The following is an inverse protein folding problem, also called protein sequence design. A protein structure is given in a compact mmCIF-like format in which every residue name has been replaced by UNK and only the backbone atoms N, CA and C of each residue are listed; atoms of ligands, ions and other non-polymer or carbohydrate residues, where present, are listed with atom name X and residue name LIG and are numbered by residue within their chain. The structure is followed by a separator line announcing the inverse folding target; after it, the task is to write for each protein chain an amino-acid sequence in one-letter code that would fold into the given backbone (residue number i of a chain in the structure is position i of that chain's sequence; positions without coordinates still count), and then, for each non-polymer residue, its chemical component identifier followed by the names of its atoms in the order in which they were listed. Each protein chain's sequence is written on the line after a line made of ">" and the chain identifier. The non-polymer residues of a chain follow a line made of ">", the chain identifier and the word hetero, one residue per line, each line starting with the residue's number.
data_IF_149512612810
#
_entry.id   IF_149512612810
#
_cell.length_a   1.000
_cell.length_b   1.000
_cell.length_c   1.000
_cell.angle_alpha   90.00
_cell.angle_beta   90.00
_cell.angle_gamma   90.00
#
_symmetry.space_group_name_H-M   'P 1'
#
loop_
_entity.id
_entity.type
_entity.pdbx_description
1 polymer ?
#
# COMPACT_ATOMS: atom_id res chain seq x y z
N UNK A 1 -17.03 15.35 -0.46
CA UNK A 1 -17.47 15.25 0.41
C UNK A 1 -17.63 15.82 2.17
N UNK A 2 -16.99 15.00 3.03
CA UNK A 2 -16.62 15.56 4.30
C UNK A 2 -15.76 16.25 4.34
N UNK A 3 -14.89 16.52 4.24
CA UNK A 3 -13.43 17.35 3.83
C UNK A 3 -13.52 18.59 3.41
N UNK A 4 -14.47 18.92 2.45
CA UNK A 4 -14.83 20.07 2.07
C UNK A 4 -15.87 20.71 3.08
N UNK A 5 -16.66 19.70 3.32
CA UNK A 5 -17.69 20.75 4.53
C UNK A 5 -16.94 20.84 5.43
N UNK A 6 -15.96 20.48 6.41
CA UNK A 6 -15.22 20.40 7.52
C UNK A 6 -14.31 22.30 7.06
N UNK A 7 -13.78 22.17 6.01
CA UNK A 7 -12.88 23.20 5.19
C UNK A 7 -13.90 24.56 5.36
N UNK A 8 -15.22 24.09 4.76
CA UNK A 8 -15.95 25.29 4.67
C UNK A 8 -16.68 25.79 6.10
N UNK A 9 -16.98 25.10 7.16
CA UNK A 9 -17.22 24.94 8.41
C UNK A 9 -16.32 25.60 9.82
N UNK A 10 -14.70 25.68 8.54
CA UNK A 10 -13.55 26.21 9.96
C UNK A 10 -13.63 27.50 9.34
N UNK A 11 -14.04 27.68 7.96
CA UNK A 11 -14.29 29.31 7.43
C UNK A 11 -15.05 29.91 7.90
N UNK A 12 -16.48 29.64 7.99
CA UNK A 12 -17.48 30.00 8.63
C UNK A 12 -17.32 30.43 10.39
N UNK A 13 -16.77 29.55 10.93
CA UNK A 13 -16.40 30.06 12.23
C UNK A 13 -15.72 31.06 12.59
N UNK A 14 -14.46 31.08 11.29
CA UNK A 14 -13.25 32.43 11.07
C UNK A 14 -14.18 34.17 11.01
N UNK A 15 -15.51 33.59 10.13
CA UNK A 15 -16.12 35.03 10.12
C UNK A 15 -16.46 35.16 10.86
N UNK A 16 -17.06 34.27 11.77
CA UNK A 16 -18.32 34.64 12.84
C UNK A 16 -17.15 34.91 13.69
N UNK A 17 -15.94 34.42 14.35
CA UNK A 17 -14.81 35.44 15.27
C UNK A 17 -14.45 36.66 15.32
N UNK A 18 -14.40 36.93 13.38
CA UNK A 18 -13.95 38.04 13.13
C UNK A 18 -15.13 39.28 12.97
N UNK A 19 -16.46 38.89 12.56
CA UNK A 19 -17.87 39.55 12.96
C UNK A 19 -17.80 40.47 14.55
N UNK A 20 -17.58 39.58 15.58
CA UNK A 20 -17.77 39.14 16.69
C UNK A 20 -16.82 40.27 17.33
N UNK A 21 -15.51 40.65 16.80
CA UNK A 21 -14.78 41.80 17.28
C UNK A 21 -15.60 43.24 17.15
N UNK A 22 -16.73 43.23 16.30
CA UNK A 22 -17.04 44.57 16.30
C UNK A 22 -17.58 44.86 17.77
N UNK A 23 -18.09 44.23 18.34
CA UNK A 23 -18.85 43.87 19.39
C UNK A 23 -18.08 44.22 21.12
N UNK A 24 -19.14 44.99 21.88
CA UNK A 24 -18.57 44.96 22.58
C UNK A 24 -18.55 43.98 24.19
N UNK A 25 -17.57 44.02 24.84
CA UNK A 25 -16.60 42.59 25.06
C UNK A 25 -17.52 42.30 26.60
N UNK A 26 -18.80 41.43 26.58
CA UNK A 26 -19.66 41.03 27.45
C UNK A 26 -18.79 39.66 28.16
N UNK A 27 -19.44 39.24 29.10
CA UNK A 27 -19.24 37.80 29.67
C UNK A 27 -20.08 37.35 28.58
N UNK A 28 -21.19 36.68 28.52
CA UNK A 28 -21.86 36.14 27.44
C UNK A 28 -20.93 36.40 25.95
N UNK A 29 -20.66 37.34 25.77
CA UNK A 29 -19.75 37.32 24.24
C UNK A 29 -18.70 36.34 24.55
N UNK A 30 -17.74 36.86 25.37
CA UNK A 30 -16.14 35.88 26.01
C UNK A 30 -16.63 34.45 25.68
N UNK A 31 -18.20 34.11 26.60
CA UNK A 31 -18.48 32.66 26.54
C UNK A 31 -18.58 31.88 24.76
N UNK A 32 -19.24 32.78 24.66
CA UNK A 32 -19.62 32.18 22.76
C UNK A 32 -18.22 32.30 22.18
N UNK A 33 -16.95 33.28 22.22
CA UNK A 33 -15.92 33.09 21.66
C UNK A 33 -15.28 31.89 21.88
N UNK A 34 -15.42 31.78 23.69
CA UNK A 34 -14.56 30.37 23.65
C UNK A 34 -14.76 29.17 22.77
N UNK A 35 -16.45 28.85 22.89
CA UNK A 35 -17.61 28.09 22.16
C UNK A 35 -17.06 27.73 20.80
N UNK A 36 -16.54 29.27 20.19
CA UNK A 36 -16.47 29.52 18.47
C UNK A 36 -15.07 28.87 18.75
N UNK A 37 -14.30 29.32 18.91
CA UNK A 37 -12.78 28.91 19.06
C UNK A 37 -12.47 27.18 19.97
N UNK A 38 -13.13 26.68 20.62
CA UNK A 38 -13.74 24.98 20.58
C UNK A 38 -13.72 24.45 19.82
N UNK A 39 -14.71 24.83 19.27
CA UNK A 39 -15.43 24.37 17.73
C UNK A 39 -14.20 24.36 16.49
N UNK A 40 -13.86 25.69 16.73
CA UNK A 40 -12.75 25.70 15.73
C UNK A 40 -11.57 24.53 15.23
N UNK A 41 -11.13 24.62 16.71
CA UNK A 41 -10.15 23.17 17.16
C UNK A 41 -10.02 22.08 16.89
N UNK A 42 -11.34 21.93 16.92
CA UNK A 42 -11.97 20.49 16.92
C UNK A 42 -12.10 19.81 15.12
N UNK A 43 -12.30 21.52 14.64
CA UNK A 43 -12.60 20.93 13.30
C UNK A 43 -11.02 20.19 12.63
N UNK A 44 -10.47 21.73 12.95
CA UNK A 44 -8.98 21.64 12.65
C UNK A 44 -8.69 20.38 13.11
N UNK A 45 -8.29 19.55 13.96
CA UNK A 45 -7.91 18.38 14.27
C UNK A 45 -8.62 17.40 13.53
N UNK A 46 -9.46 17.49 13.33
CA UNK A 46 -10.39 16.63 12.16
C UNK A 46 -9.81 16.56 10.77
N UNK A 47 -10.11 17.55 9.98
CA UNK A 47 -9.20 17.87 8.84
C UNK A 47 -7.59 17.61 9.20
N UNK A 48 -7.19 17.44 9.91
CA UNK A 48 -5.06 17.24 10.54
C UNK A 48 -5.69 15.62 10.20
N UNK A 49 -6.68 14.95 11.04
CA UNK A 49 -6.94 13.40 10.68
C UNK A 49 -6.84 13.18 9.81
N UNK A 50 -7.82 13.31 8.95
CA UNK A 50 -7.92 13.09 7.49
C UNK A 50 -7.02 13.03 6.33
N UNK A 51 -6.34 14.51 6.52
CA UNK A 51 -5.03 14.50 6.29
C UNK A 51 -3.99 13.44 5.83
N UNK A 52 -3.78 13.65 7.37
CA UNK A 52 -2.33 11.83 7.78
C UNK A 52 -3.05 10.78 7.66
N UNK A 53 -4.16 10.73 7.51
CA UNK A 53 -5.01 9.40 7.12
C UNK A 53 -4.50 9.02 5.83
N UNK A 54 -4.66 10.14 4.51
CA UNK A 54 -5.06 10.05 3.55
C UNK A 54 -3.56 9.48 3.01
N UNK A 55 -2.05 10.30 3.09
CA UNK A 55 -1.00 9.98 2.70
C UNK A 55 -0.15 9.10 3.51
N UNK A 56 -0.34 8.43 4.48
CA UNK A 56 -0.19 7.38 4.64
C UNK A 56 -1.21 5.81 4.26
N UNK A 57 -2.01 5.82 3.84
CA UNK A 57 -3.06 5.44 3.26
C UNK A 57 -2.19 5.08 1.85
N UNK A 58 -1.54 6.08 1.19
CA UNK A 58 -1.15 5.93 -0.51
C UNK A 58 0.48 5.59 -0.04
N UNK A 59 0.89 5.56 0.97
CA UNK A 59 2.30 5.46 1.01
C UNK A 59 2.00 4.24 1.51
N UNK A 60 1.33 3.18 2.33
CA UNK A 60 1.15 1.87 2.70
C UNK A 60 0.84 1.25 1.04
N UNK A 61 0.25 1.67 0.29
CA UNK A 61 -0.19 1.15 -0.88
C UNK A 61 1.13 1.43 -1.55
N UNK A 62 1.74 1.77 -1.74
CA UNK A 62 2.59 2.05 -2.46
C UNK A 62 3.74 1.19 -2.26
N UNK A 63 4.21 0.88 -0.69
CA UNK A 63 4.38 0.11 -0.13
C UNK A 63 4.68 -1.38 -0.55
N UNK A 64 3.25 -1.83 -0.52
CA UNK A 64 2.84 -3.40 -0.61
C UNK A 64 2.85 -3.31 -1.76
N UNK A 65 2.80 -2.17 -3.08
CA UNK A 65 2.55 -2.73 -4.52
C UNK A 65 4.54 -2.80 -5.01
N UNK A 66 5.18 -2.36 -4.12
CA UNK A 66 6.73 -2.47 -4.46
C UNK A 66 7.31 -3.74 -3.84
N UNK A 67 6.80 -4.05 -2.36
CA UNK A 67 7.17 -5.71 -1.79
C UNK A 67 6.15 -6.75 -2.94
N UNK A 68 5.41 -6.54 -3.39
CA UNK A 68 4.46 -7.64 -3.93
C UNK A 68 5.35 -7.66 -5.53
N UNK A 69 5.48 -6.46 -5.59
CA UNK A 69 6.90 -6.71 -7.31
C UNK A 69 8.01 -7.32 -7.03
N UNK A 70 8.54 -6.58 -6.07
CA UNK A 70 10.04 -7.67 -5.48
C UNK A 70 9.72 -9.49 -4.88
N UNK A 71 8.63 -9.61 -4.22
CA UNK A 71 8.42 -11.00 -4.44
C UNK A 71 8.24 -11.75 -5.46
N UNK A 72 7.28 -10.92 -6.92
CA UNK A 72 7.39 -11.75 -7.96
C UNK A 72 8.41 -12.07 -8.87
N UNK A 73 9.32 -10.87 -8.42
CA UNK A 73 10.90 -11.02 -9.38
C UNK A 73 11.51 -12.24 -8.23
N UNK A 74 11.63 -11.97 -7.01
CA UNK A 74 12.38 -13.15 -6.55
C UNK A 74 12.18 -14.25 -7.02
N UNK A 75 10.86 -14.65 -7.05
CA UNK A 75 10.10 -15.43 -7.41
C UNK A 75 10.46 -16.29 -8.78
N UNK A 76 10.40 -15.19 -9.77
CA UNK A 76 10.76 -15.54 -11.10
C UNK A 76 12.36 -15.95 -11.00
N UNK A 77 13.40 -15.47 -10.09
CA UNK A 77 14.86 -15.49 -10.74
C UNK A 77 15.23 -16.92 -9.85
N UNK A 78 14.43 -17.18 -8.38
CA UNK A 78 14.18 -18.45 -7.95
C UNK A 78 14.28 -19.73 -8.99
N UNK A 79 13.29 -19.12 -9.58
CA UNK A 79 12.56 -20.80 -10.69
C UNK A 79 13.35 -20.64 -11.75
N UNK A 80 14.19 -19.52 -12.08
CA UNK A 80 14.91 -19.44 -13.32
C UNK A 80 16.20 -20.06 -13.16
N UNK A 81 16.99 -19.91 -12.19
CA UNK A 81 18.02 -20.53 -11.64
C UNK A 81 17.68 -22.05 -11.25
N UNK A 82 16.66 -22.37 -10.83
CA UNK A 82 16.54 -23.57 -10.42
C UNK A 82 16.24 -24.75 -11.97
N UNK A 83 15.43 -23.75 -13.14
CA UNK A 83 15.53 -24.59 -14.18
C UNK A 83 16.99 -24.46 -15.23
N UNK A 84 17.83 -23.30 -14.99
CA UNK A 84 19.13 -23.59 -15.54
C UNK A 84 20.31 -24.49 -14.60
N UNK A 85 20.06 -24.56 -13.28
CA UNK A 85 20.77 -25.50 -12.67
C UNK A 85 20.63 -26.94 -13.18
N UNK A 86 19.19 -27.36 -13.32
CA UNK A 86 19.22 -28.98 -14.09
C UNK A 86 19.15 -28.64 -15.77
N UNK A 87 19.16 -27.87 -16.45
CA UNK A 87 19.96 -27.99 -17.76
C UNK A 87 21.14 -27.93 -18.04
N UNK A 88 21.98 -27.39 -17.10
CA UNK A 88 23.43 -27.00 -16.78
C UNK A 88 24.05 -28.30 -16.34
N UNK A 89 23.74 -29.39 -15.27
CA UNK A 89 24.15 -30.20 -14.51
C UNK A 89 23.53 -31.68 -15.41
N UNK A 90 22.51 -31.60 -16.28
CA UNK A 90 22.08 -33.07 -16.67
C UNK A 90 21.78 -32.96 -18.12
N UNK A 91 21.90 -34.15 -18.79
CA UNK A 91 21.72 -34.05 -19.95
C UNK A 91 20.12 -34.19 -20.55
N UNK A 92 20.09 -32.77 -20.33
CA UNK A 92 18.48 -32.37 -20.96
C UNK A 92 18.59 -31.70 -22.16
N UNK A 93 17.26 -32.30 -22.98
CA UNK A 93 17.69 -31.92 -24.31
C UNK A 93 16.62 -31.48 -24.91
N UNK A 94 16.09 -30.39 -23.57
CA UNK A 94 14.94 -29.45 -24.27
C UNK A 94 15.16 -27.85 -23.73
N UNK A 95 14.53 -27.35 -24.38
CA UNK A 95 15.02 -25.33 -23.92
C UNK A 95 14.44 -24.79 -22.50
N UNK A 96 14.96 -24.22 -21.97
CA UNK A 96 14.24 -23.92 -20.43
C UNK A 96 12.90 -23.59 -20.61
N UNK A 97 12.06 -23.14 -21.79
CA UNK A 97 10.87 -22.62 -21.77
C UNK A 97 10.33 -23.97 -21.42
N UNK A 98 10.07 -24.87 -22.15
CA UNK A 98 9.77 -26.37 -22.36
C UNK A 98 9.98 -26.91 -20.46
N UNK A 99 10.96 -27.02 -20.35
CA UNK A 99 11.71 -27.01 -18.59
C UNK A 99 10.74 -26.59 -17.80
N UNK A 100 10.29 -25.32 -17.92
CA UNK A 100 9.55 -24.33 -16.94
C UNK A 100 7.53 -25.34 -17.33
N UNK A 101 7.55 -25.40 -18.24
CA UNK A 101 6.18 -26.56 -18.48
C UNK A 101 6.29 -27.73 -17.49
N UNK A 102 7.52 -28.78 -17.81
CA UNK A 102 7.70 -29.74 -17.55
C UNK A 102 7.30 -29.79 -15.99
N UNK A 103 7.95 -28.62 -15.39
CA UNK A 103 8.35 -28.49 -13.76
C UNK A 103 6.67 -27.99 -13.21
N UNK A 104 6.06 -27.73 -14.17
CA UNK A 104 4.43 -27.63 -13.89
C UNK A 104 4.32 -28.69 -14.32
N UNK A 105 4.19 -29.64 -14.89
CA UNK A 105 3.68 -30.83 -15.17
C UNK A 105 4.02 -32.07 -13.66
N UNK A 106 5.17 -31.91 -13.22
CA UNK A 106 5.88 -32.72 -12.13
C UNK A 106 5.40 -32.29 -11.22
N UNK A 107 5.23 -30.68 -10.52
CA UNK A 107 4.66 -30.41 -9.46
C UNK A 107 3.25 -30.65 -9.70
N UNK A 108 2.42 -31.41 -10.56
CA UNK A 108 0.91 -31.79 -10.58
C UNK A 108 1.02 -33.25 -10.34
N UNK A 109 2.32 -33.75 -10.04
CA UNK A 109 2.22 -35.41 -10.20
C UNK A 109 1.86 -35.74 -11.68
N UNK A 110 1.92 -35.30 -12.48
CA UNK A 110 2.00 -35.46 -13.97
C UNK A 110 4.00 -35.92 -14.31
N UNK A 111 3.63 -37.32 -15.25
CA UNK A 111 4.84 -37.58 -15.61
C UNK A 111 5.37 -36.99 -16.63
N UNK A 112 6.88 -36.53 -16.62
CA UNK A 112 7.63 -35.62 -17.46
C UNK A 112 9.08 -36.28 -18.13
N UNK A 113 9.49 -36.11 -19.14
CA UNK A 113 10.85 -36.62 -19.99
C UNK A 113 12.23 -36.10 -18.54
N UNK A 114 12.08 -35.79 -18.13
CA UNK A 114 13.58 -35.11 -16.96
C UNK A 114 13.02 -35.74 -15.86
N UNK A 115 14.38 -36.59 -15.89
CA UNK A 115 14.95 -37.99 -14.59
C UNK A 115 13.88 -36.74 -13.06
N UNK A 116 13.64 -37.68 -11.84
CA UNK A 116 13.33 -36.94 -10.74
C UNK A 116 14.60 -36.83 -10.38
N UNK A 117 15.61 -37.53 -10.19
CA UNK A 117 16.45 -37.19 -9.53
C UNK A 117 16.99 -35.92 -9.51
N UNK A 118 16.75 -34.71 -11.57
CA UNK A 118 17.11 -33.80 -11.71
C UNK A 118 16.28 -32.78 -11.11
N UNK A 119 15.06 -33.14 -10.37
CA UNK A 119 14.14 -32.09 -10.01
C UNK A 119 14.23 -32.27 -8.68
N UNK A 120 14.89 -33.54 -7.54
CA UNK A 120 15.16 -33.27 -6.35
C UNK A 120 16.50 -32.46 -6.35
N UNK A 121 17.42 -32.92 -6.90
CA UNK A 121 18.86 -32.04 -6.67
C UNK A 121 19.40 -31.56 -7.88
N UNK A 122 19.04 -30.15 -8.19
CA UNK A 122 19.04 -29.85 -9.67
C UNK A 122 20.07 -29.21 -9.60
N UNK A 123 21.36 -29.10 -8.65
CA UNK A 123 22.37 -28.61 -8.44
C UNK A 123 23.70 -30.12 -7.96
N UNK A 124 23.81 -30.84 -8.27
CA UNK A 124 24.41 -32.06 -7.67
C UNK A 124 26.60 -31.84 -6.93
#
# INVERSE_FOLDING_TARGET
>A
MKKESLEKRSKDIERELEALKGFRLTPQLRKFQRTLIGEQSFVKGEIARLKSTGGQKEQRHADRIKLANKNRSEKMKRTWRYLRAIRDNYPVDIPLRQLRTALRKHRQGLETDIPDVAWRNPSP
#
